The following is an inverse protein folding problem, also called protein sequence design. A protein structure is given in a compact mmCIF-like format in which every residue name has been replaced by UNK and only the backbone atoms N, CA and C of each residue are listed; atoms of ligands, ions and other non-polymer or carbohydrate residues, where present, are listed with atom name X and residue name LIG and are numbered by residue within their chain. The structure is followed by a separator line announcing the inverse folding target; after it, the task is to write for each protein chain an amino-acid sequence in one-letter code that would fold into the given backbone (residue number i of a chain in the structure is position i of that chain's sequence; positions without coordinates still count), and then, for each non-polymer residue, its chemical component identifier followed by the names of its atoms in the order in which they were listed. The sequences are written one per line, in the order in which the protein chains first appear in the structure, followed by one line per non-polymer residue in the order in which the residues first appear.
data_IF_106288878467
#
_entry.id   IF_106288878467
#
_cell.length_a   1.000
_cell.length_b   1.000
_cell.length_c   1.000
_cell.angle_alpha   90.00
_cell.angle_beta   90.00
_cell.angle_gamma   90.00
#
_symmetry.space_group_name_H-M   'P 1'
#
loop_
_entity.id
_entity.type
_entity.pdbx_description
1 polymer ?
#
# COMPACT_ATOMS: atom_id res chain seq x y z
N UNK A 1 4.42 -6.34 3.76
CA UNK A 1 3.65 -5.42 4.52
C UNK A 1 2.41 -5.27 4.08
N UNK A 2 1.69 -4.94 4.67
CA UNK A 2 0.62 -3.99 3.85
C UNK A 2 0.22 -2.56 4.46
N UNK A 3 -0.26 -1.61 3.60
CA UNK A 3 -0.51 0.03 4.86
C UNK A 3 -2.24 0.50 3.77
N UNK A 4 -2.93 1.26 4.67
CA UNK A 4 -3.88 1.62 4.27
C UNK A 4 -4.39 3.00 4.11
N UNK A 5 -3.60 3.50 2.77
CA UNK A 5 -3.63 5.26 2.32
C UNK A 5 -5.23 4.97 2.20
N UNK A 6 -5.62 6.01 3.15
CA UNK A 6 -6.98 6.95 2.09
C UNK A 6 -5.90 7.92 1.07
N UNK A 7 -6.29 6.84 -0.12
CA UNK A 7 -6.09 7.51 -1.81
C UNK A 7 -7.16 8.41 -1.55
N UNK A 8 -6.68 9.78 -1.18
CA UNK A 8 -6.94 10.87 -2.25
C UNK A 8 -6.18 10.49 -3.54
N UNK A 9 -6.11 9.53 -4.38
CA UNK A 9 -5.93 9.48 -5.81
C UNK A 9 -6.95 9.89 -6.51
N UNK A 10 -7.81 10.63 -6.13
CA UNK A 10 -9.23 11.27 -7.37
C UNK A 10 -8.21 12.14 -8.15
N UNK A 11 -8.04 11.51 -9.83
CA UNK A 11 -7.37 12.10 -10.51
C UNK A 11 -5.67 12.53 -11.10
N UNK A 12 -4.98 11.46 -10.73
CA UNK A 12 -3.69 11.25 -10.50
C UNK A 12 -3.56 10.56 -11.51
N UNK A 13 -2.14 10.46 -12.62
CA UNK A 13 -1.89 9.38 -13.22
C UNK A 13 -0.85 8.51 -12.31
N UNK A 14 -1.16 7.11 -12.38
CA UNK A 14 -0.80 6.66 -11.26
C UNK A 14 0.74 6.06 -12.00
N UNK A 15 1.80 5.99 -11.11
CA UNK A 15 3.71 5.84 -11.66
C UNK A 15 3.71 4.55 -12.56
N UNK A 16 2.26 3.56 -12.94
CA UNK A 16 2.49 2.95 -14.21
C UNK A 16 1.44 3.31 -15.09
N UNK A 17 1.22 4.61 -15.53
CA UNK A 17 0.31 5.66 -16.26
C UNK A 17 -0.87 5.71 -15.74
N UNK A 18 -1.60 5.81 -17.16
CA UNK A 18 -3.29 5.81 -17.07
C UNK A 18 -4.02 4.97 -16.50
N UNK A 19 -4.84 5.29 -15.23
CA UNK A 19 -5.37 3.91 -14.76
C UNK A 19 -6.61 4.92 -14.06
N UNK A 20 -7.54 5.04 -15.11
CA UNK A 20 -8.64 6.14 -14.93
C UNK A 20 -10.04 4.63 -14.46
N UNK A 21 -9.54 3.71 -15.25
CA UNK A 21 -10.51 2.39 -14.31
C UNK A 21 -9.87 1.55 -13.68
N UNK A 22 -8.95 2.16 -12.88
CA UNK A 22 -8.46 0.99 -11.84
C UNK A 22 -9.03 1.13 -10.81
N UNK A 23 -9.63 2.02 -10.52
CA UNK A 23 -10.31 2.22 -9.08
C UNK A 23 -11.66 1.50 -8.94
N UNK A 24 -12.10 0.65 -10.14
CA UNK A 24 -13.33 -0.38 -9.85
C UNK A 24 -12.35 -1.89 -9.68
N UNK A 25 -10.84 -1.70 -9.47
CA UNK A 25 -10.40 -3.09 -9.36
C UNK A 25 -9.75 -3.08 -7.94
N UNK A 26 -9.05 -3.90 -6.92
CA UNK A 26 -8.15 -4.07 -5.73
C UNK A 26 -6.87 -3.49 -6.92
N UNK A 27 -6.43 -2.35 -5.97
CA UNK A 27 -4.87 -1.77 -6.93
C UNK A 27 -4.19 -1.41 -5.40
N UNK A 28 -2.73 -2.10 -5.88
CA UNK A 28 -1.85 -1.25 -4.72
C UNK A 28 -0.89 -0.45 -5.49
N UNK A 29 -0.04 0.26 -4.68
CA UNK A 29 1.53 0.60 -4.72
C UNK A 29 2.03 -0.13 -4.43
N UNK A 30 3.67 -0.22 -5.01
CA UNK A 30 4.70 -1.34 -4.25
C UNK A 30 6.18 0.25 -4.30
N UNK A 31 6.48 -0.43 -2.37
CA UNK A 31 7.77 0.37 -2.54
C UNK A 31 8.71 0.48 -3.59
N UNK A 32 9.35 1.47 -3.72
CA UNK A 32 10.63 1.41 -5.06
C UNK A 32 11.47 -0.04 -5.26
N UNK A 33 12.08 -0.16 -4.35
CA UNK A 33 12.40 -1.74 -4.82
C UNK A 33 11.85 -2.67 -5.07
N UNK A 34 10.55 -2.94 -4.70
CA UNK A 34 9.78 -3.85 -4.89
C UNK A 34 8.92 -3.88 -6.79
N UNK A 35 8.72 -2.62 -6.83
CA UNK A 35 8.26 -1.95 -7.90
C UNK A 35 9.23 -1.75 -8.97
N UNK A 36 10.51 -1.93 -8.53
CA UNK A 36 11.34 -1.61 -9.67
C UNK A 36 12.24 -0.68 -10.33
N UNK A 37 11.26 0.47 -9.97
CA UNK A 37 11.68 1.80 -10.19
C UNK A 37 11.61 2.94 -9.22
N UNK A 38 12.49 4.03 -9.38
CA UNK A 38 12.11 4.96 -8.21
C UNK A 38 11.23 6.36 -8.91
N UNK A 39 10.54 5.68 -10.20
CA UNK A 39 10.30 7.17 -10.79
C UNK A 39 10.36 7.86 -11.49
N UNK A 40 11.72 8.01 -11.60
CA UNK A 40 12.89 8.65 -12.26
C UNK A 40 12.80 8.27 -13.72
N UNK A 41 12.74 7.48 -13.44
CA UNK A 41 13.29 6.41 -14.90
C UNK A 41 12.61 5.75 -15.53
N UNK A 42 10.88 5.59 -15.06
CA UNK A 42 9.61 5.56 -16.06
C UNK A 42 9.03 4.18 -15.34
N UNK A 43 8.44 3.51 -15.99
CA UNK A 43 7.79 2.31 -15.22
C UNK A 43 8.35 1.44 -14.55
N UNK A 44 7.93 1.03 -13.33
CA UNK A 44 8.73 -0.14 -12.87
C UNK A 44 8.23 -1.41 -13.35
N UNK A 45 9.79 -2.72 -12.86
CA UNK A 45 8.71 -4.18 -13.75
C UNK A 45 7.49 -4.59 -13.02
N UNK A 46 7.60 -4.23 -11.92
CA UNK A 46 6.24 -4.67 -10.98
C UNK A 46 4.33 -4.24 -11.66
N UNK A 47 4.50 -3.54 -12.77
CA UNK A 47 3.80 -3.14 -13.37
C UNK A 47 2.90 -3.86 -14.01
N UNK A 48 1.58 -3.74 -13.52
CA UNK A 48 0.45 -4.34 -14.36
C UNK A 48 0.56 -5.73 -13.36
N UNK A 49 1.17 -6.43 -12.45
CA UNK A 49 1.62 -7.67 -12.06
C UNK A 49 0.60 -8.04 -10.87
N UNK A 50 0.30 -8.91 -11.03
CA UNK A 50 -1.18 -9.16 -9.63
C UNK A 50 -0.85 -10.06 -8.58
N UNK A 51 -1.13 -9.68 -7.90
CA UNK A 51 -0.63 -10.38 -6.22
C UNK A 51 -1.97 -10.59 -5.97
N UNK A 52 -1.52 -12.09 -5.34
CA UNK A 52 -2.97 -12.68 -4.31
C UNK A 52 -2.21 -12.75 -2.72
N UNK A 53 -2.95 -11.69 -2.13
CA UNK A 53 -2.53 -11.57 -0.60
C UNK A 53 -3.80 -12.16 0.46
N UNK A 54 -3.02 -12.75 1.04
CA UNK A 54 -3.94 -13.37 2.01
C UNK A 54 -3.71 -12.85 3.67
N UNK A 55 -4.65 -12.06 4.46
CA UNK A 55 -3.92 -11.78 5.55
C UNK A 55 -4.19 -12.93 6.37
N UNK A 56 -2.82 -13.06 6.77
CA UNK A 56 -2.33 -13.94 8.27
C UNK A 56 -2.88 -13.27 9.94
N UNK A 57 -2.01 -12.09 9.72
CA UNK A 57 -2.57 -11.71 10.73
C UNK A 57 -1.94 -10.49 11.31
N UNK A 58 -2.26 -9.58 12.12
CA UNK A 58 -2.49 -8.06 12.59
C UNK A 58 -1.09 -7.94 13.94
N UNK A 59 -0.13 -8.18 13.80
CA UNK A 59 0.88 -8.36 15.43
C UNK A 59 0.83 -6.99 15.98
N UNK A 60 0.84 -5.65 15.38
CA UNK A 60 0.78 -4.55 16.35
C UNK A 60 -0.72 -4.27 16.78
N UNK A 61 -1.78 -4.70 16.64
CA UNK A 61 -3.07 -4.76 17.08
C UNK A 61 -3.13 -5.40 18.80
N UNK A 62 -4.28 -4.68 19.48
CA UNK A 62 -4.25 -4.98 21.41
C UNK A 62 -5.71 -5.20 21.00
N UNK A 63 -6.39 -6.92 21.28
CA UNK A 63 -5.89 -7.73 20.99
C UNK A 63 -5.25 -8.20 19.11
N UNK A 64 -4.41 -9.22 18.91
CA UNK A 64 -3.84 -9.10 17.58
C UNK A 64 -5.04 -9.96 16.97
N UNK A 65 -5.56 -9.39 15.67
CA UNK A 65 -6.42 -9.69 14.98
C UNK A 65 -6.28 -11.16 14.10
N UNK A 66 -6.37 -12.24 14.24
CA UNK A 66 -6.61 -13.52 12.87
C UNK A 66 -7.94 -13.56 12.45
N UNK A 67 -8.04 -13.38 11.20
CA UNK A 67 -8.74 -13.21 10.56
C UNK A 67 -9.48 -15.40 10.34
N UNK A 68 -11.01 -15.42 10.81
CA UNK A 68 -11.50 -16.77 10.58
C UNK A 68 -12.92 -16.61 9.69
N UNK A 69 -13.21 -17.05 8.88
CA UNK A 69 -12.18 -17.49 7.84
C UNK A 69 -10.85 -16.63 7.33
N UNK A 70 -9.67 -16.96 6.78
CA UNK A 70 -8.87 -16.33 6.42
C UNK A 70 -9.41 -16.07 4.97
N UNK A 71 -8.82 -14.00 4.63
CA UNK A 71 -9.44 -13.91 3.48
C UNK A 71 -7.74 -13.43 2.73
N UNK A 72 -8.77 -13.50 1.45
CA UNK A 72 -7.55 -13.08 0.20
C UNK A 72 -8.26 -12.10 -0.89
N UNK A 73 -7.32 -11.34 -1.19
CA UNK A 73 -7.76 -10.63 -2.16
C UNK A 73 -6.84 -10.92 -3.19
N UNK A 74 -7.14 -10.78 -4.72
CA UNK A 74 -6.19 -10.21 -5.75
C UNK A 74 -6.02 -8.82 -5.87
N UNK A 75 -4.55 -8.45 -5.87
CA UNK A 75 -4.25 -6.78 -6.18
C UNK A 75 -3.37 -6.50 -7.45
N UNK A 76 -4.01 -6.13 -8.35
CA UNK A 76 -2.75 -5.31 -9.37
C UNK A 76 -2.19 -3.92 -9.04
N UNK A 77 -0.69 -4.15 -9.33
CA UNK A 77 0.06 -3.09 -9.21
C UNK A 77 -0.07 -2.24 -10.40
N UNK A 78 -0.52 -1.17 -9.69
CA UNK A 78 -1.03 0.12 -10.60
C UNK A 78 0.17 1.21 -10.15
N UNK A 79 0.85 1.50 -9.27
CA UNK A 79 1.17 2.69 -8.82
C UNK A 79 2.69 2.54 -8.04
N UNK A 80 3.70 3.28 -7.44
CA UNK A 80 4.60 3.74 -6.74
C UNK A 80 3.91 4.18 -5.68
N UNK A 81 4.75 3.35 -4.58
CA UNK A 81 4.84 3.91 -3.48
C UNK A 81 6.28 4.70 -2.48
N UNK A 82 6.40 5.68 -2.51
CA UNK A 82 7.27 6.72 -1.97
C UNK A 82 7.07 7.53 -0.85
N UNK A 83 8.01 7.59 -0.38
CA UNK A 83 7.67 8.92 0.40
C UNK A 83 8.29 10.22 -0.12
N UNK A 84 7.84 11.04 -0.74
CA UNK A 84 8.24 12.50 -1.65
C UNK A 84 8.28 13.59 -0.26
N UNK A 85 9.56 14.11 0.02
CA UNK A 85 9.56 15.51 0.99
C UNK A 85 9.65 16.16 0.41
N UNK A 86 9.23 17.16 -0.16
CA UNK A 86 9.73 18.70 -0.49
C UNK A 86 9.59 19.52 0.34
N UNK A 87 11.01 20.29 0.19
CA UNK A 87 10.70 21.54 1.04
C UNK A 87 10.14 22.79 0.71
N UNK A 88 9.04 23.02 1.21
CA UNK A 88 7.51 23.60 1.51
C UNK A 88 8.18 25.13 2.21
N UNK A 89 7.90 26.10 2.62
CA UNK A 89 8.26 27.24 2.87
C UNK A 89 6.68 27.20 3.32
N UNK A 90 6.66 27.50 4.53
CA UNK A 90 5.02 27.75 5.46
C UNK A 90 5.68 28.59 6.05
N UNK A 91 5.04 30.33 6.39
CA UNK A 91 5.62 31.48 7.14
C UNK A 91 6.89 31.87 6.85
N UNK A 92 7.53 31.69 5.81
CA UNK A 92 8.86 32.08 5.36
C UNK A 92 9.78 31.30 6.03
N UNK A 93 9.35 29.87 6.35
CA UNK A 93 10.51 29.32 7.10
C UNK A 93 10.58 27.93 6.52
N UNK A 94 11.40 27.51 5.87
CA UNK A 94 11.65 26.28 4.57
C UNK A 94 11.78 25.26 5.86
N UNK A 95 10.41 24.31 5.51
CA UNK A 95 10.02 23.28 6.15
C UNK A 95 9.82 22.26 5.31
N UNK A 96 10.90 21.06 5.60
CA UNK A 96 10.99 19.45 5.16
C UNK A 96 8.87 18.52 4.76
N UNK A 97 8.14 19.02 4.34
CA UNK A 97 6.92 18.79 4.05
C UNK A 97 6.93 17.67 3.60
N UNK A 98 7.08 15.61 3.87
CA UNK A 98 6.61 14.79 2.89
C UNK A 98 5.24 14.94 2.39
N UNK A 99 4.98 14.85 1.58
CA UNK A 99 3.83 14.34 0.41
C UNK A 99 3.63 13.26 0.04
N UNK A 100 2.66 12.06 0.16
CA UNK A 100 2.27 10.54 -0.52
C UNK A 100 2.90 9.91 0.54
N UNK A 101 2.93 8.91 1.36
CA UNK A 101 2.82 8.36 2.56
C UNK A 101 2.47 9.13 3.94
N UNK A 102 2.24 8.26 5.07
CA UNK A 102 2.59 9.09 6.29
C UNK A 102 3.48 9.80 6.30
N UNK A 103 4.24 10.94 7.29
CA UNK A 103 4.86 11.32 7.24
C UNK A 103 6.18 10.98 7.89
N UNK A 104 6.49 9.21 8.38
CA UNK A 104 7.02 8.56 8.99
C UNK A 104 7.52 7.64 8.51
N UNK A 105 6.76 6.79 6.98
CA UNK A 105 6.95 5.64 6.48
C UNK A 105 8.27 4.90 6.60
N UNK A 106 8.62 4.08 7.06
CA UNK A 106 9.91 3.34 6.97
C UNK A 106 9.50 2.15 6.51
N UNK A 107 8.10 1.95 6.11
CA UNK A 107 7.30 0.95 5.53
C UNK A 107 7.54 0.36 4.34
N UNK A 108 8.27 2.00 3.42
CA UNK A 108 8.33 1.67 2.12
C UNK A 108 9.86 1.89 1.67
N UNK A 109 10.69 1.95 3.17
CA UNK A 109 12.29 2.66 2.71
C UNK A 109 13.48 1.06 2.34
N UNK A 110 12.68 0.00 2.41
CA UNK A 110 13.47 -1.08 2.18
C UNK A 110 14.46 -0.86 0.72
N UNK A 111 15.84 -1.26 1.66
CA UNK A 111 16.77 -1.52 0.20
C UNK A 111 17.04 -2.93 0.14
N UNK A 112 18.25 -2.91 -0.86
CA UNK A 112 18.90 -4.16 -0.76
C UNK A 112 19.59 -4.73 0.21
N UNK A 113 19.91 -4.14 1.37
CA UNK A 113 20.87 -3.89 2.59
C UNK A 113 20.01 -4.00 3.32
N UNK A 114 18.52 -3.12 3.51
CA UNK A 114 18.10 -2.90 4.77
C UNK A 114 16.44 -3.25 4.72
N UNK A 115 15.71 -3.93 5.30
CA UNK A 115 14.21 -4.34 5.94
C UNK A 115 13.89 -2.73 6.06
N UNK A 116 12.34 -2.85 5.50
CA UNK A 116 11.61 -1.98 5.95
C UNK A 116 11.64 -1.82 7.44
N UNK A 117 11.11 -0.85 8.50
CA UNK A 117 10.63 -0.77 10.03
C UNK A 117 9.40 -2.08 10.32
N UNK A 118 9.00 -2.92 9.02
CA UNK A 118 8.28 -3.99 9.37
C UNK A 118 9.03 -5.50 9.25
N UNK A 119 10.49 -5.13 9.63
CA UNK A 119 10.78 -6.42 9.02
C UNK A 119 11.23 -7.23 7.79
N UNK A 120 10.16 -6.39 7.00
CA UNK A 120 10.12 -7.12 5.48
C UNK A 120 10.79 -6.24 3.97
N UNK A 121 10.97 -6.98 3.26
CA UNK A 121 11.53 -6.08 1.63
C UNK A 121 10.40 -5.66 1.34
N UNK A 122 8.71 -6.38 1.54
CA UNK A 122 8.21 -5.69 0.68
C UNK A 122 7.02 -4.34 1.12
N UNK A 123 6.46 -3.82 0.98
CA UNK A 123 5.62 -3.52 1.48
C UNK A 123 4.24 -2.98 -0.13
N UNK A 124 3.02 -3.18 0.37
CA UNK A 124 1.56 -2.80 -0.21
C UNK A 124 1.03 -2.28 0.10
N UNK A 125 0.76 -0.63 -0.51
CA UNK A 125 0.29 0.78 0.15
C UNK A 125 -1.35 -0.10 -0.76
N UNK A 126 -2.59 -0.44 -0.59
CA UNK A 126 -3.51 -0.42 -0.77
C UNK A 126 -4.33 0.25 -1.06
N UNK A 127 -5.48 0.81 -2.16
CA UNK A 127 -6.08 1.72 -2.23
C UNK A 127 -7.22 1.59 -1.46
N UNK A 128 -7.64 2.58 -0.61
CA UNK A 128 -8.40 3.05 0.55
C UNK A 128 -9.26 4.52 0.49
N UNK A 129 -10.60 4.29 0.69
CA UNK A 129 -11.40 2.90 0.52
C UNK A 129 -11.60 2.73 -0.45
N UNK A 130 -11.94 1.18 -1.55
CA UNK A 130 -12.31 0.92 -2.72
C UNK A 130 -13.80 -0.06 -2.67
N UNK A 131 -14.48 0.88 -3.81
CA UNK A 131 -15.60 -0.60 -3.90
C UNK A 131 -15.15 -2.24 -3.97
N UNK A 132 -13.60 -2.21 -4.79
CA UNK A 132 -13.17 -3.24 -4.80
C UNK A 132 -12.33 -4.08 -3.80
N UNK A 133 -12.45 -3.59 -2.43
CA UNK A 133 -11.78 -3.74 -1.22
C UNK A 133 -12.63 -3.98 -0.38
N UNK A 134 -13.23 -5.27 0.15
CA UNK A 134 -14.27 -5.92 1.20
C UNK A 134 -14.14 -4.58 2.05
N UNK A 135 -14.91 -3.79 2.56
CA UNK A 135 -14.68 -3.56 4.40
C UNK A 135 -14.13 -3.97 5.67
N UNK A 136 -14.49 -5.61 5.41
CA UNK A 136 -14.39 -6.56 6.38
C UNK A 136 -13.22 -7.57 5.69
N UNK A 137 -12.15 -6.60 5.20
CA UNK A 137 -10.99 -7.66 4.35
C UNK A 137 -9.72 -7.40 5.60
N UNK A 138 -10.00 -6.14 5.98
CA UNK A 138 -9.48 -5.86 7.34
C UNK A 138 -10.21 -5.51 8.31
N UNK A 139 -9.71 -5.66 9.96
CA UNK A 139 -10.70 -5.58 11.22
C UNK A 139 -10.64 -3.73 11.24
N UNK A 140 -11.73 -3.17 11.30
CA UNK A 140 -12.35 -1.98 11.66
C UNK A 140 -12.63 -1.73 12.95
N UNK A 141 -13.29 -2.43 13.86
CA UNK A 141 -13.69 -2.22 15.14
C UNK A 141 -12.52 -1.92 16.22
N UNK A 142 -12.32 -0.36 15.57
CA UNK A 142 -11.31 0.56 16.97
C UNK A 142 -10.99 0.31 18.51
N UNK A 143 -12.55 0.43 19.13
CA UNK A 143 -12.53 -0.05 20.12
C UNK A 143 -12.32 -1.18 20.89
N UNK A 144 -12.21 -2.13 19.46
CA UNK A 144 -11.72 -3.77 20.32
C UNK A 144 -10.07 -3.95 20.32
N UNK A 145 -9.87 -3.32 18.54
CA UNK A 145 -8.47 -3.69 18.66
C UNK A 145 -7.15 -2.25 18.72
N UNK A 146 -8.07 -0.92 19.44
CA UNK A 146 -7.20 0.02 19.57
C UNK A 146 -7.42 1.16 18.68
N UNK A 147 -7.00 2.27 18.97
CA UNK A 147 -7.07 4.14 18.37
C UNK A 147 -5.74 3.70 17.04
N UNK A 148 -4.95 2.86 17.21
CA UNK A 148 -4.13 2.79 16.50
C UNK A 148 -4.44 2.08 14.97
N UNK A 149 -5.66 1.54 14.82
CA UNK A 149 -6.13 1.24 13.39
C UNK A 149 -6.79 2.58 12.85
N UNK A 150 -6.97 3.36 13.55
CA UNK A 150 -7.46 4.69 12.53
C UNK A 150 -5.91 5.25 11.87
N UNK A 151 -4.87 4.78 12.06
CA UNK A 151 -3.97 5.13 11.51
C UNK A 151 -3.70 4.21 10.42
N UNK A 152 -3.63 4.43 9.25
CA UNK A 152 -3.59 4.39 7.54
C UNK A 152 -2.47 3.08 7.28
N UNK A 153 -2.03 2.52 8.41
CA UNK A 153 -0.71 1.65 8.71
C UNK A 153 -0.88 0.40 9.35
N UNK A 154 -1.25 -0.53 8.88
CA UNK A 154 -1.59 -1.83 9.00
C UNK A 154 -0.21 -3.05 9.01
N UNK A 155 0.79 -3.21 9.87
CA UNK A 155 1.76 -4.03 10.32
C UNK A 155 0.86 -5.28 10.27
N UNK A 156 1.04 -6.04 8.88
CA UNK A 156 0.17 -7.21 8.66
C UNK A 156 1.46 -8.39 8.13
N UNK A 157 1.02 -9.47 8.94
CA UNK A 157 2.07 -10.43 7.92
C UNK A 157 0.83 -10.95 7.29
N UNK A 158 1.41 -11.55 6.01
CA UNK A 158 1.09 -11.82 4.73
C UNK A 158 1.60 -13.13 3.59
N UNK A 159 0.26 -13.77 3.64
CA UNK A 159 0.79 -14.74 2.73
C UNK A 159 1.30 -13.90 0.94
N UNK A 160 1.86 -13.94 0.26
CA UNK A 160 1.96 -13.34 -1.06
C UNK A 160 2.31 -14.09 -2.18
N UNK A 161 1.20 -14.45 -2.93
CA UNK A 161 1.77 -15.29 -4.23
C UNK A 161 1.33 -14.60 -5.56
N UNK A 162 2.25 -14.52 -6.48
CA UNK A 162 1.80 -14.18 -7.69
C UNK A 162 1.13 -14.95 -8.70
N UNK A 163 0.27 -14.36 -8.94
CA UNK A 163 -1.56 -14.88 -10.14
C UNK A 163 -1.95 -14.12 -10.84
N UNK A 164 -0.62 -14.44 -12.06
CA UNK A 164 -0.74 -14.04 -13.23
C UNK A 164 -1.59 -14.79 -13.98
N UNK A 165 -2.88 -14.94 -13.79
CA UNK A 165 -4.01 -14.85 -14.70
C UNK A 165 -4.66 -13.40 -14.95
N UNK A 166 -4.90 -13.16 -15.70
CA UNK A 166 -5.66 -11.78 -16.56
C UNK A 166 -6.83 -11.52 -15.37
N UNK A 167 -6.94 -10.76 -14.56
CA UNK A 167 -8.47 -10.89 -14.27
C UNK A 167 -8.97 -9.72 -15.49
N UNK A 168 -9.99 -11.14 -15.65
CA UNK A 168 -11.14 -10.41 -17.00
C UNK A 168 -10.87 -9.13 -16.94
N UNK A 169 -11.04 -8.47 -17.89
CA UNK A 169 -11.75 -6.60 -17.84
C UNK A 169 -10.64 -5.98 -17.81
N UNK A 170 -9.30 -6.21 -17.76
CA UNK A 170 -8.81 -5.04 -17.29
C UNK A 170 -7.99 -4.56 -18.92
N UNK A 171 -8.30 -3.93 -19.33
CA UNK A 171 -8.00 -3.18 -21.38
C UNK A 171 -8.45 -2.21 -21.39
#
# INVERSE_FOLDING_TARGET
MIQRKKCFLKGTIAACGCTGGSTRYPTAALSSLAYGSDGTVGFGSSCGRCFNLTLLNTFLSAPPFYPNPTKSIVVKVTDLVRCFCLNVLVGGRLTTSCFQCPAISQWCDATESKLNAGGTWLNFDLVWPSVAIPDDWFPSNESFYGKLQRFRCMERKLSIRLVCRQLGGWS
#
